data_IF_835724220228
#
_entry.id   IF_835724220228
#
_cell.length_a   1.000
_cell.length_b   1.000
_cell.length_c   1.000
_cell.angle_alpha   90.00
_cell.angle_beta   90.00
_cell.angle_gamma   90.00
#
_symmetry.space_group_name_H-M   'P 1'
#
loop_
_entity.id
_entity.type
_entity.pdbx_description
1 polymer ?
#
# COMPACT_ATOMS: atom_id res chain seq x y z
N UNK A 1 16.38 -15.29 6.77
CA UNK A 1 15.43 -16.05 7.09
C UNK A 1 14.39 -16.31 5.95
N UNK A 2 14.66 -17.51 5.34
CA UNK A 2 13.28 -17.58 3.93
C UNK A 2 12.60 -18.10 4.64
N UNK A 3 11.12 -17.12 3.68
CA UNK A 3 10.23 -17.17 4.35
C UNK A 3 9.61 -18.53 3.28
N UNK A 4 9.35 -19.38 3.82
CA UNK A 4 8.89 -20.85 2.73
C UNK A 4 7.21 -20.52 3.43
N UNK A 5 6.68 -20.34 2.24
CA UNK A 5 4.96 -20.56 2.05
C UNK A 5 4.41 -21.96 1.94
N UNK A 6 3.82 -22.54 2.52
CA UNK A 6 3.46 -24.14 2.71
C UNK A 6 1.84 -23.61 1.95
N UNK A 7 1.43 -23.64 0.77
CA UNK A 7 0.53 -24.04 0.24
C UNK A 7 -0.27 -25.26 0.24
N UNK A 8 -1.49 -24.98 0.86
CA UNK A 8 -2.40 -26.51 0.35
C UNK A 8 -2.11 -26.08 -1.05
N UNK A 9 -2.10 -27.51 -1.45
CA UNK A 9 -2.29 -28.12 -2.51
C UNK A 9 -3.98 -27.93 -3.27
N UNK A 10 -4.88 -27.39 -2.57
CA UNK A 10 -6.32 -27.03 -3.29
C UNK A 10 -5.81 -25.38 -3.87
N UNK A 11 -5.44 -24.80 -3.68
CA UNK A 11 -4.88 -23.15 -4.00
C UNK A 11 -4.11 -23.78 -5.65
N UNK A 12 -4.96 -23.62 -6.39
CA UNK A 12 -4.58 -23.46 -8.10
C UNK A 12 -3.79 -22.34 -7.88
N UNK A 13 -2.37 -22.57 -8.45
CA UNK A 13 -1.76 -22.36 -8.89
C UNK A 13 -1.20 -21.08 -10.06
N UNK A 14 -2.11 -20.09 -9.68
CA UNK A 14 -2.14 -18.45 -10.95
C UNK A 14 -1.67 -17.88 -10.02
N UNK A 15 -1.39 -17.56 -8.63
CA UNK A 15 -0.17 -16.88 -8.04
C UNK A 15 1.06 -17.44 -7.89
N UNK A 16 2.20 -16.76 -8.50
CA UNK A 16 3.80 -17.29 -8.48
C UNK A 16 3.55 -16.99 -7.08
N UNK A 17 3.90 -17.82 -5.93
CA UNK A 17 4.05 -17.79 -4.92
C UNK A 17 5.53 -17.20 -4.20
N UNK A 18 6.43 -17.69 -5.43
CA UNK A 18 7.86 -17.81 -5.14
C UNK A 18 7.84 -16.07 -5.63
N UNK A 19 7.78 -15.12 -6.07
CA UNK A 19 7.66 -13.62 -6.16
C UNK A 19 7.14 -12.73 -5.07
N UNK A 20 6.07 -13.96 -4.89
CA UNK A 20 5.33 -13.40 -3.63
C UNK A 20 5.69 -13.53 -1.99
N UNK A 21 6.71 -14.07 -1.95
CA UNK A 21 7.39 -14.28 -1.44
C UNK A 21 8.62 -13.20 -1.06
N UNK A 22 9.09 -13.18 -2.27
CA UNK A 22 10.19 -12.31 -2.78
C UNK A 22 9.70 -10.43 -2.13
N UNK A 23 8.16 -10.55 -2.22
CA UNK A 23 7.52 -8.90 -2.94
C UNK A 23 7.62 -8.53 -1.01
N UNK A 24 8.05 -9.45 0.00
CA UNK A 24 7.79 -9.53 1.53
C UNK A 24 9.81 -8.93 1.50
N UNK A 25 10.94 -9.48 1.03
CA UNK A 25 11.78 -10.01 1.50
C UNK A 25 12.78 -8.37 1.57
N UNK A 26 12.36 -7.19 1.52
CA UNK A 26 13.13 -6.12 1.65
C UNK A 26 12.18 -4.98 2.52
N UNK A 27 12.36 -5.29 3.64
CA UNK A 27 11.87 -4.59 4.77
C UNK A 27 11.89 -2.96 4.64
N UNK A 28 13.21 -2.68 3.90
CA UNK A 28 13.89 -1.08 3.96
C UNK A 28 12.38 -0.08 3.77
N UNK A 29 11.36 -0.48 3.29
CA UNK A 29 10.17 0.57 3.06
C UNK A 29 9.11 -0.10 3.36
N UNK A 30 8.61 -0.14 4.99
CA UNK A 30 8.26 -0.71 5.99
C UNK A 30 6.37 -0.57 5.70
N UNK A 31 6.39 0.87 4.84
CA UNK A 31 4.74 0.89 4.60
C UNK A 31 4.25 0.11 3.16
N UNK A 32 4.94 -0.24 2.16
CA UNK A 32 4.88 -1.24 1.68
C UNK A 32 3.91 -2.52 2.55
N UNK A 33 4.26 -2.78 3.46
CA UNK A 33 3.53 -3.86 4.40
C UNK A 33 1.98 -3.26 4.67
N UNK A 34 2.11 -2.29 5.37
CA UNK A 34 0.96 -1.38 5.54
C UNK A 34 -0.24 -1.45 4.05
N UNK A 35 0.75 -1.37 2.82
CA UNK A 35 -0.43 -1.53 2.41
C UNK A 35 -1.22 -2.70 1.52
N UNK A 36 -0.12 -3.77 2.33
CA UNK A 36 -0.90 -5.49 1.79
C UNK A 36 -1.50 -5.39 3.18
N UNK A 37 -1.40 -5.26 4.57
CA UNK A 37 -2.35 -5.47 5.27
C UNK A 37 -3.64 -4.52 4.80
N UNK A 38 -3.69 -3.31 4.68
CA UNK A 38 -4.89 -2.46 4.59
C UNK A 38 -6.23 -3.38 3.24
N UNK A 39 -5.03 -3.56 2.46
CA UNK A 39 -5.64 -4.49 1.04
C UNK A 39 -6.35 -5.82 1.67
N UNK A 40 -5.44 -6.57 2.81
CA UNK A 40 -6.25 -7.81 3.67
C UNK A 40 -6.76 -7.31 4.58
N UNK A 41 -7.40 -6.17 5.21
CA UNK A 41 -8.80 -5.55 6.25
C UNK A 41 -9.19 -5.21 5.53
N UNK A 42 -9.36 -4.67 4.20
CA UNK A 42 -10.46 -3.83 3.29
C UNK A 42 -11.62 -5.38 2.41
N UNK A 43 -10.99 -6.22 2.26
CA UNK A 43 -11.57 -7.41 1.87
C UNK A 43 -12.49 -8.02 2.25
N UNK A 44 -12.78 -8.25 3.55
CA UNK A 44 -13.87 -9.06 3.94
C UNK A 44 -15.16 -7.89 3.65
N UNK A 45 -14.88 -6.52 3.73
CA UNK A 45 -15.85 -5.99 3.90
C UNK A 45 -16.57 -5.12 2.20
N UNK A 46 -15.21 -4.69 1.79
CA UNK A 46 -15.20 -4.43 0.36
C UNK A 46 -15.73 -5.51 -0.85
N UNK A 47 -17.03 -5.19 -1.32
CA UNK A 47 -17.43 -5.96 -2.67
C UNK A 47 -17.02 -5.32 -4.25
N UNK A 48 -15.83 -5.41 -4.76
CA UNK A 48 -15.35 -5.39 -6.06
C UNK A 48 -14.23 -4.31 -5.56
N UNK A 49 -13.56 -3.41 -6.30
CA UNK A 49 -12.76 -2.80 -6.56
C UNK A 49 -12.61 -1.87 -5.51
N UNK A 50 -11.15 -1.48 -4.78
CA UNK A 50 -10.37 -1.17 -3.65
C UNK A 50 -9.66 0.25 -4.10
N UNK A 51 -10.80 1.78 -3.87
CA UNK A 51 -9.80 2.69 -4.11
C UNK A 51 -8.57 2.87 -3.34
N UNK A 52 -7.70 3.57 -3.94
CA UNK A 52 -6.19 3.98 -3.51
C UNK A 52 -6.45 5.15 -2.01
N UNK A 53 -7.57 5.61 -2.10
CA UNK A 53 -8.32 6.29 -1.30
C UNK A 53 -8.50 5.69 0.41
N UNK A 54 -8.99 4.43 0.15
CA UNK A 54 -9.43 3.57 1.00
C UNK A 54 -8.59 3.15 1.47
N UNK A 55 -7.14 2.22 0.88
CA UNK A 55 -6.72 1.83 1.38
C UNK A 55 -5.77 2.52 2.30
N UNK A 56 -5.47 3.52 2.17
CA UNK A 56 -4.35 4.52 2.53
C UNK A 56 -5.18 5.29 3.76
N UNK A 57 -6.16 5.18 3.53
CA UNK A 57 -6.79 5.30 5.33
C UNK A 57 -6.55 4.36 5.86
N UNK A 58 -7.02 3.48 5.66
CA UNK A 58 -6.59 1.85 6.35
C UNK A 58 -5.18 1.62 6.86
N UNK A 59 -3.83 2.24 5.97
CA UNK A 59 -3.09 2.41 6.04
C UNK A 59 -2.64 3.25 7.34
N UNK A 60 -3.33 4.13 7.61
CA UNK A 60 -3.14 5.38 8.51
C UNK A 60 -3.76 4.73 9.75
N UNK A 61 -4.43 4.02 10.10
CA UNK A 61 -5.10 3.29 10.97
C UNK A 61 -4.11 1.83 11.33
N UNK A 62 -3.77 0.95 11.07
CA UNK A 62 -2.62 0.22 10.85
C UNK A 62 -1.52 0.45 11.73
N UNK A 63 -1.18 1.71 10.86
CA UNK A 63 0.22 2.46 11.18
C UNK A 63 0.03 2.96 12.49
N UNK A 64 -1.30 3.65 13.18
CA UNK A 64 -1.39 4.69 14.01
C UNK A 64 -0.75 4.80 15.41
N UNK A 65 -0.90 3.63 15.88
CA UNK A 65 -0.21 2.89 17.08
C UNK A 65 1.84 3.13 16.99
N UNK A 66 2.21 2.40 15.91
CA UNK A 66 3.37 2.52 15.55
C UNK A 66 3.89 3.62 15.72
N UNK A 67 3.50 4.85 15.11
CA UNK A 67 3.87 6.21 14.61
C UNK A 67 3.57 6.92 16.30
N UNK A 68 2.62 6.76 16.57
CA UNK A 68 1.78 7.72 17.81
C UNK A 68 2.60 7.10 19.13
N UNK A 69 2.59 5.80 19.62
CA UNK A 69 3.17 5.57 20.76
C UNK A 69 4.91 5.37 20.14
N UNK A 70 5.22 4.72 19.49
CA UNK A 70 6.76 3.85 19.76
C UNK A 70 7.40 4.66 18.79
N UNK A 71 6.81 5.54 17.96
CA UNK A 71 7.55 6.77 17.10
C UNK A 71 8.47 6.56 16.02
N UNK A 72 7.81 4.97 15.22
CA UNK A 72 8.54 4.28 14.59
C UNK A 72 8.82 4.71 13.55
N UNK A 73 10.26 4.90 12.70
CA UNK A 73 10.28 5.27 11.33
C UNK A 73 9.60 4.25 9.99
N UNK A 74 8.70 4.31 9.73
CA UNK A 74 8.18 3.42 8.51
C UNK A 74 8.90 3.80 7.05
N UNK A 75 9.97 4.15 6.82
CA UNK A 75 10.04 4.27 5.18
C UNK A 75 11.20 5.51 5.24
N UNK A 76 12.03 5.14 3.96
CA UNK A 76 12.86 6.31 3.93
C UNK A 76 12.29 7.73 3.69
N UNK A 77 12.59 8.84 4.22
CA UNK A 77 11.96 10.31 4.11
C UNK A 77 13.10 10.90 3.04
N UNK A 78 12.03 11.75 2.38
CA UNK A 78 12.57 12.78 1.30
C UNK A 78 13.93 13.53 2.15
N UNK A 79 14.75 13.88 1.10
CA UNK A 79 16.59 14.36 1.98
C UNK A 79 16.07 15.73 2.60
N UNK A 80 16.47 15.90 3.82
CA UNK A 80 16.20 17.57 4.86
C UNK A 80 14.45 17.18 5.25
N UNK A 81 14.04 16.31 5.37
CA UNK A 81 12.58 15.71 5.80
C UNK A 81 13.09 14.61 6.70
N UNK A 82 12.36 15.23 8.23
CA UNK A 82 12.45 14.09 9.17
C UNK A 82 11.39 12.44 9.01
N UNK A 83 10.64 13.09 8.67
CA UNK A 83 9.20 11.48 8.30
C UNK A 83 8.90 11.80 6.83
N UNK A 84 8.25 10.42 6.61
CA UNK A 84 7.81 10.52 5.27
C UNK A 84 6.48 10.81 5.37
N UNK A 85 5.45 10.08 4.02
CA UNK A 85 4.24 10.91 3.91
C UNK A 85 3.09 10.04 4.71
N UNK A 86 3.26 9.26 5.22
CA UNK A 86 2.51 8.33 5.71
C UNK A 86 2.58 8.95 7.57
N UNK A 87 3.68 9.27 8.56
CA UNK A 87 4.25 9.39 9.02
C UNK A 87 3.51 10.77 8.90
N UNK A 88 3.64 12.08 8.22
CA UNK A 88 3.36 12.99 8.58
C UNK A 88 1.46 13.05 8.02
N UNK A 89 0.75 12.36 7.45
CA UNK A 89 -0.12 12.58 7.48
C UNK A 89 -0.49 11.81 9.16
N UNK A 90 -0.15 10.75 9.70
CA UNK A 90 -0.37 10.53 11.16
C UNK A 90 -0.43 11.68 12.04
N UNK A 91 0.77 12.54 12.19
CA UNK A 91 1.02 13.35 13.09
C UNK A 91 0.41 14.82 12.85
N UNK A 92 -0.01 14.87 11.71
CA UNK A 92 -1.04 15.98 10.88
C UNK A 92 -2.50 15.40 12.10
N UNK A 93 -2.61 14.43 11.59
CA UNK A 93 -4.10 14.17 12.79
C UNK A 93 -4.03 13.85 14.22
N UNK A 94 -2.84 13.30 14.80
CA UNK A 94 -2.54 13.30 15.93
C UNK A 94 -2.17 14.68 16.62
N UNK A 95 -2.04 15.76 16.01
CA UNK A 95 -2.12 16.83 16.79
C UNK A 95 -3.16 17.45 17.49
N UNK A 96 -4.88 16.91 17.13
CA UNK A 96 -5.71 17.19 17.69
C UNK A 96 -5.41 16.55 19.30
N UNK A 97 -6.10 17.40 20.23
CA UNK A 97 -6.36 17.09 21.59
C UNK A 97 -6.87 16.19 21.61
N UNK A 98 -8.30 15.86 21.11
CA UNK A 98 -8.80 14.23 21.22
C UNK A 98 -8.40 13.30 20.70
N UNK A 99 -7.24 13.04 20.28
CA UNK A 99 -6.61 12.11 19.58
C UNK A 99 -4.94 11.57 20.60
N UNK A 100 -5.30 10.10 20.66
CA UNK A 100 -4.38 10.05 21.53
C UNK A 100 -3.58 8.36 20.69
N UNK A 101 -2.66 7.37 21.25
CA UNK A 101 -1.86 6.55 20.46
C UNK A 101 -3.16 5.30 21.07
N UNK A 102 -4.13 5.34 21.93
CA UNK A 102 -5.37 4.43 22.42
C UNK A 102 -6.41 4.58 21.23
N UNK A 103 -6.50 5.79 20.29
CA UNK A 103 -7.43 6.12 19.74
C UNK A 103 -8.11 4.30 18.49
N UNK A 104 -9.38 4.53 18.81
CA UNK A 104 -10.02 3.62 18.02
C UNK A 104 -10.01 3.82 16.64
N UNK A 105 -10.08 2.57 15.74
CA UNK A 105 -10.33 2.63 14.00
C UNK A 105 -11.13 3.87 13.56
N UNK A 106 -12.26 4.14 14.54
CA UNK A 106 -13.97 5.26 14.32
C UNK A 106 -13.13 6.19 14.46
N UNK A 107 -12.06 6.48 15.74
CA UNK A 107 -11.88 8.09 16.13
C UNK A 107 -11.01 8.23 14.67
N UNK A 108 -10.12 7.68 14.34
CA UNK A 108 -8.62 7.75 13.50
C UNK A 108 -9.86 7.96 12.29
N UNK A 109 -10.57 7.69 11.56
CA UNK A 109 -11.41 7.50 10.24
C UNK A 109 -11.98 8.89 11.02
N UNK A 110 -12.63 9.22 11.22
CA UNK A 110 -12.98 10.59 11.98
C UNK A 110 -12.00 11.91 12.00
N UNK A 111 -11.15 11.86 12.16
CA UNK A 111 -9.96 12.70 12.23
C UNK A 111 -9.67 12.77 10.74
N UNK A 112 -9.85 11.36 10.17
CA UNK A 112 -8.99 12.04 8.79
C UNK A 112 -9.97 12.20 8.07
N UNK A 113 -10.94 12.17 7.93
CA UNK A 113 -11.99 12.98 7.55
C UNK A 113 -11.86 14.67 7.86
N UNK A 114 -11.81 14.95 8.68
CA UNK A 114 -11.64 16.57 9.22
C UNK A 114 -9.77 17.09 8.96
N UNK A 115 -9.34 16.30 8.84
CA UNK A 115 -7.95 16.42 8.35
C UNK A 115 -7.60 16.46 6.61
N UNK A 116 -8.48 15.98 6.26
CA UNK A 116 -8.81 15.50 4.59
C UNK A 116 -7.76 16.48 3.81
N UNK A 117 -7.97 17.54 3.69
CA UNK A 117 -7.35 18.52 2.99
C UNK A 117 -5.68 19.13 3.51
N UNK A 118 -5.60 18.59 4.48
CA UNK A 118 -3.70 19.07 5.11
C UNK A 118 -3.21 17.60 4.81
N UNK A 119 -3.59 16.39 4.65
CA UNK A 119 -3.29 14.94 4.58
C UNK A 119 -2.99 14.85 3.33
N UNK A 120 -3.97 15.67 2.49
CA UNK A 120 -4.56 15.18 0.50
C UNK A 120 -2.57 15.08 0.39
N UNK A 121 -1.84 15.71 0.03
CA UNK A 121 -1.00 15.62 -0.37
C UNK A 121 0.52 14.46 0.08
N UNK A 122 -0.01 14.02 0.81
CA UNK A 122 0.52 13.04 1.44
C UNK A 122 0.12 11.86 1.17
N UNK A 123 -1.06 12.00 1.08
CA UNK A 123 -1.54 10.55 0.39
C UNK A 123 -1.68 10.54 -1.02
N UNK A 124 -1.18 11.79 -1.96
CA UNK A 124 -1.04 11.31 -3.23
C UNK A 124 0.41 11.12 -3.20
N UNK A 125 1.55 11.57 -2.66
CA UNK A 125 2.72 11.07 -2.34
C UNK A 125 2.67 9.82 -2.34
N UNK A 126 1.99 8.75 -1.50
CA UNK A 126 2.05 7.43 -1.11
C UNK A 126 1.37 6.69 -2.70
N UNK A 127 0.53 7.36 -3.63
CA UNK A 127 -0.40 6.65 -4.26
C UNK A 127 0.89 6.55 -5.50
N UNK A 128 1.84 7.19 -5.89
CA UNK A 128 2.97 7.49 -7.12
C UNK A 128 4.18 6.35 -6.40
N UNK A 129 4.35 5.44 -5.45
CA UNK A 129 5.41 4.40 -5.19
C UNK A 129 4.84 3.23 -4.56
N UNK A 130 4.09 3.47 -3.58
CA UNK A 130 3.78 1.96 -2.54
C UNK A 130 3.41 0.89 -3.32
N UNK A 131 2.02 1.71 -4.38
CA UNK A 131 1.35 0.30 -4.77
C UNK A 131 1.80 -0.49 -5.97
N UNK A 132 3.33 0.03 -6.42
CA UNK A 132 3.88 -0.11 -7.67
C UNK A 132 5.15 -1.31 -7.05
N UNK A 133 5.62 -0.99 -5.71
CA UNK A 133 6.96 -1.10 -5.71
C UNK A 133 6.59 -2.44 -5.10
N UNK A 134 5.40 -2.78 -3.98
CA UNK A 134 4.89 -4.15 -4.27
C UNK A 134 4.58 -5.07 -5.17
N UNK A 135 4.58 -4.72 -6.37
CA UNK A 135 4.59 -5.50 -7.44
C UNK A 135 5.95 -5.91 -8.16
N UNK A 136 6.98 -5.39 -7.48
CA UNK A 136 8.20 -5.03 -8.41
C UNK A 136 8.88 -6.30 -8.50
N UNK A 137 8.52 -7.76 -7.81
CA UNK A 137 8.86 -8.58 -7.76
C UNK A 137 8.22 -9.58 -8.73
N UNK A 138 7.44 -8.96 -9.37
CA UNK A 138 6.12 -9.40 -10.52
C UNK A 138 7.10 -9.09 -12.06
N UNK A 139 7.76 -7.87 -11.93
CA UNK A 139 7.96 -6.87 -12.53
C UNK A 139 9.03 -7.12 -13.39
N UNK A 140 9.77 -7.71 -12.85
CA UNK A 140 11.41 -7.75 -12.84
C UNK A 140 11.62 -8.54 -14.38
N UNK A 141 10.81 -9.48 -14.39
CA UNK A 141 11.05 -10.60 -15.95
C UNK A 141 10.92 -9.61 -17.23
N UNK A 142 9.95 -8.18 -17.18
CA UNK A 142 9.97 -7.01 -18.01
C UNK A 142 11.15 -6.13 -18.82
N UNK A 143 12.15 -6.57 -18.11
CA UNK A 143 13.37 -6.15 -18.50
C UNK A 143 13.69 -4.76 -18.47
N UNK A 144 12.77 -4.03 -17.89
CA UNK A 144 12.72 -2.58 -17.49
C UNK A 144 13.86 -1.88 -16.72
N UNK A 145 14.98 -0.99 -17.01
CA UNK A 145 15.54 -0.76 -16.45
C UNK A 145 14.86 0.04 -14.79
N UNK A 146 15.54 0.17 -13.66
CA UNK A 146 14.79 0.92 -12.81
C UNK A 146 14.15 2.22 -13.16
N UNK A 147 14.44 2.55 -14.21
CA UNK A 147 13.90 4.37 -14.61
C UNK A 147 12.80 4.28 -14.96
N UNK A 148 11.72 3.20 -15.88
CA UNK A 148 10.38 3.19 -16.10
C UNK A 148 9.35 3.17 -14.95
N UNK A 149 9.89 2.55 -13.89
CA UNK A 149 8.95 2.53 -12.62
C UNK A 149 8.42 3.98 -12.52
N UNK A 150 8.85 4.88 -12.41
CA UNK A 150 8.08 6.50 -12.31
C UNK A 150 7.10 6.84 -13.22
N UNK A 151 6.88 6.14 -14.81
CA UNK A 151 5.32 6.50 -15.54
C UNK A 151 4.12 5.94 -15.48
N UNK A 152 3.78 6.57 -14.80
CA UNK A 152 2.55 5.58 -14.04
C UNK A 152 1.47 5.07 -15.58
N UNK A 153 1.39 5.62 -16.30
CA UNK A 153 0.54 5.07 -16.99
C UNK A 153 1.27 3.64 -18.25
N UNK A 154 2.32 3.60 -18.02
CA UNK A 154 3.06 2.47 -18.78
C UNK A 154 3.41 1.16 -17.96
N UNK A 155 3.36 1.89 -16.08
CA UNK A 155 3.62 0.69 -15.27
C UNK A 155 1.97 -0.25 -15.34
N UNK A 156 0.74 0.96 -15.36
CA UNK A 156 -0.51 0.40 -15.58
C UNK A 156 -0.67 -0.53 -16.93
N UNK A 157 -0.36 -0.14 -17.69
CA UNK A 157 -0.22 -0.94 -18.82
C UNK A 157 0.60 -2.34 -18.93
N UNK A 158 1.74 -2.35 -18.06
CA UNK A 158 2.61 -3.54 -18.00
C UNK A 158 1.78 -4.73 -17.17
N UNK A 159 1.28 -3.68 -15.61
CA UNK A 159 0.41 -4.89 -14.99
C UNK A 159 -0.59 -5.21 -15.70
N UNK A 160 -1.24 -4.94 -16.47
CA UNK A 160 -2.18 -5.60 -16.96
C UNK A 160 -2.05 -6.49 -18.27
N UNK A 161 -1.23 -6.28 -18.59
CA UNK A 161 -0.42 -6.82 -19.69
C UNK A 161 0.21 -8.66 -18.95
N UNK A 162 0.41 -8.41 -17.64
CA UNK A 162 0.76 -9.31 -16.79
C UNK A 162 -0.04 -10.00 -16.41
N UNK A 163 -0.98 -9.19 -15.70
CA UNK A 163 -1.86 -9.72 -15.33
C UNK A 163 -3.20 -11.13 -16.42
N UNK A 164 -1.99 -10.92 -17.55
CA UNK A 164 -3.13 -11.97 -18.79
C UNK A 164 -2.46 -13.32 -18.80
N UNK A 165 -0.72 -13.20 -18.42
CA UNK A 165 0.35 -14.01 -17.85
C UNK A 165 0.39 -15.05 -16.84
N UNK A 166 0.41 -13.78 -15.77
CA UNK A 166 1.04 -14.10 -14.33
C UNK A 166 0.02 -13.72 -13.62
N UNK A 167 -0.44 -14.42 -12.36
CA UNK A 167 -0.93 -13.82 -11.86
C UNK A 167 -0.58 -13.25 -10.33
N UNK A 168 -1.14 -11.79 -10.65
CA UNK A 168 -0.36 -11.06 -9.80
C UNK A 168 -1.40 -10.79 -8.28
N UNK A 169 -0.93 -10.18 -7.28
CA UNK A 169 -2.04 -10.06 -5.98
C UNK A 169 -3.38 -9.17 -6.16
N UNK A 170 -2.97 -8.22 -7.34
CA UNK A 170 -4.02 -7.45 -7.53
C UNK A 170 -3.45 -6.31 -8.49
N UNK A 171 -4.66 -6.17 -9.54
CA UNK A 171 -4.03 -5.28 -10.56
C UNK A 171 -4.77 -3.52 -10.22
N UNK A 172 -4.12 -3.08 -10.81
CA UNK A 172 -4.52 -1.58 -10.73
C UNK A 172 -5.16 -1.16 -11.80
N UNK A 173 -6.60 -0.48 -11.54
CA UNK A 173 -7.41 0.16 -12.78
C UNK A 173 -6.65 1.45 -12.86
N UNK A 174 -6.98 1.62 -13.90
CA UNK A 174 -7.16 3.65 -14.24
C UNK A 174 -7.26 4.09 -13.69
N UNK A 175 -7.02 5.38 -13.42
CA UNK A 175 -7.78 6.53 -12.37
C UNK A 175 -6.66 7.74 -12.15
N UNK A 176 -7.13 8.56 -11.51
CA UNK A 176 -6.18 10.14 -11.18
C UNK A 176 -6.09 10.10 -10.04
N UNK A 177 -4.74 10.03 -9.29
CA UNK A 177 -4.06 9.65 -7.92
C UNK A 177 -4.97 8.95 -6.85
N UNK A 178 -5.70 9.44 -6.44
CA UNK A 178 -6.65 8.46 -4.84
C UNK A 178 -7.86 7.83 -5.72
N UNK A 179 -8.14 7.97 -6.59
CA UNK A 179 -9.17 8.00 -7.33
C UNK A 179 -9.07 6.40 -7.90
N UNK A 180 -7.67 6.15 -8.31
CA UNK A 180 -7.47 4.78 -8.90
C UNK A 180 -7.48 3.26 -7.81
N UNK A 181 -7.76 2.37 -8.13
CA UNK A 181 -8.24 1.66 -7.88
C UNK A 181 -7.49 0.34 -7.78
N UNK A 182 -7.85 -1.08 -7.17
CA UNK A 182 -7.49 -1.96 -7.54
C UNK A 182 -8.33 -2.95 -7.81
N UNK A 183 -7.82 -4.11 -8.24
CA UNK A 183 -8.97 -5.60 -8.21
C UNK A 183 -8.05 -6.82 -7.51
N UNK A 184 -8.77 -7.22 -7.02
CA UNK A 184 -8.10 -8.28 -6.77
C UNK A 184 -9.11 -9.65 -7.68
N UNK A 185 -8.28 -10.57 -8.09
CA UNK A 185 -8.58 -11.44 -8.88
C UNK A 185 -9.80 -12.16 -7.99
N UNK A 186 -11.08 -12.13 -8.32
CA UNK A 186 -11.94 -13.15 -7.29
C UNK A 186 -11.78 -14.65 -8.03
N UNK A 187 -11.12 -15.52 -7.20
CA UNK A 187 -11.64 -16.97 -7.05
C UNK A 187 -12.89 -17.50 -6.15
#
# INVERSE_FOLDING_TARGET
MDLVLHTDASYRNDLDTGKFARMLDDPSQCYKFYWLEAILNLLPTEEGDISFEQIIDEMICDAWYSVTRYKLHLGPTIRGKCENALERAINVINRDDQMSYASSKDEIMHGIEQHQAEIRADKLTLTLNVPYRLLSSFLDEIGGSNKMWYKSGEMIRYISLLNQDTALPYIIIDGKGLEKKIRIHPE
#
